data_IF_465825195097
#
_entry.id   IF_465825195097
#
_cell.length_a   1.000
_cell.length_b   1.000
_cell.length_c   1.000
_cell.angle_alpha   90.00
_cell.angle_beta   90.00
_cell.angle_gamma   90.00
#
_symmetry.space_group_name_H-M   'P 1'
#
loop_
_entity.id
_entity.type
_entity.pdbx_description
1 polymer ?
#
# COMPACT_ATOMS: atom_id res chain seq x y z
N UNK A 1 -19.62 -41.09 4.94
CA UNK A 1 -18.51 -40.55 6.57
C UNK A 1 -17.55 -41.29 6.22
N UNK A 2 -16.49 -41.14 5.64
CA UNK A 2 -15.46 -41.55 5.39
C UNK A 2 -14.35 -40.55 6.27
N UNK A 3 -13.68 -41.07 7.08
CA UNK A 3 -13.17 -40.13 8.24
C UNK A 3 -11.91 -39.21 7.63
N UNK A 4 -11.59 -38.37 7.38
CA UNK A 4 -10.33 -37.44 7.45
C UNK A 4 -9.95 -37.36 8.68
N UNK A 5 -9.45 -38.19 9.32
CA UNK A 5 -9.03 -38.08 10.95
C UNK A 5 -7.83 -38.67 10.64
N UNK A 6 -6.81 -38.17 10.17
CA UNK A 6 -5.32 -38.13 10.26
C UNK A 6 -4.57 -36.72 9.36
N UNK A 7 -4.79 -36.15 9.98
CA UNK A 7 -4.01 -35.21 9.07
C UNK A 7 -3.02 -35.00 10.04
N UNK A 8 -1.50 -35.46 9.52
CA UNK A 8 -0.77 -35.54 10.13
C UNK A 8 0.28 -34.44 10.61
N UNK A 9 1.24 -33.82 11.65
CA UNK A 9 2.31 -32.98 11.26
C UNK A 9 2.16 -32.04 10.09
N UNK A 10 1.76 -30.49 9.81
CA UNK A 10 1.25 -30.38 8.60
C UNK A 10 2.82 -30.28 7.96
N UNK A 11 3.14 -30.76 6.95
CA UNK A 11 3.66 -31.10 5.55
C UNK A 11 3.22 -29.60 5.13
N UNK A 12 4.28 -28.27 5.58
CA UNK A 12 4.31 -27.11 5.04
C UNK A 12 4.40 -26.93 3.84
N UNK A 13 5.55 -27.94 3.20
CA UNK A 13 5.68 -28.01 2.03
C UNK A 13 4.37 -28.26 0.69
N UNK A 14 3.12 -29.26 1.16
CA UNK A 14 2.06 -28.96 0.61
C UNK A 14 1.26 -28.31 0.46
N UNK A 15 1.40 -26.65 0.68
CA UNK A 15 0.26 -25.37 0.90
C UNK A 15 0.33 -24.62 -0.34
N UNK A 16 -0.74 -25.05 -0.78
CA UNK A 16 -0.56 -24.24 -2.34
C UNK A 16 -1.55 -23.18 -2.23
N UNK A 17 -2.83 -23.67 -1.47
CA UNK A 17 -4.34 -22.71 -1.41
C UNK A 17 -4.72 -21.68 -0.25
N UNK A 18 -4.46 -20.43 -0.43
CA UNK A 18 -4.10 -19.43 0.68
C UNK A 18 -5.34 -18.43 0.43
N UNK A 19 -5.77 -18.24 1.72
CA UNK A 19 -7.12 -17.31 1.86
C UNK A 19 -6.22 -16.16 2.70
N UNK A 20 -6.09 -14.81 2.05
CA UNK A 20 -5.72 -13.60 2.31
C UNK A 20 -6.52 -12.56 2.85
N UNK A 21 -6.46 -11.99 3.96
CA UNK A 21 -7.42 -11.40 4.57
C UNK A 21 -6.42 -9.79 4.92
N UNK A 22 -7.09 -8.91 3.87
CA UNK A 22 -6.48 -7.65 4.43
C UNK A 22 -7.36 -6.51 5.44
N UNK A 23 -7.51 -6.00 6.69
CA UNK A 23 -7.65 -4.92 7.25
C UNK A 23 -7.39 -3.79 7.71
N UNK A 24 -6.08 -3.53 7.30
CA UNK A 24 -5.24 -3.16 8.30
C UNK A 24 -5.83 -1.41 8.28
N UNK A 25 -6.44 -1.02 7.88
CA UNK A 25 -6.94 0.72 7.73
C UNK A 25 -8.35 0.42 6.84
N UNK A 26 -8.67 1.12 5.96
CA UNK A 26 -9.87 1.80 5.67
C UNK A 26 -10.33 0.81 4.17
N UNK A 27 -9.70 -0.46 4.11
CA UNK A 27 -10.31 -1.46 2.85
C UNK A 27 -9.98 -2.53 3.60
N UNK A 28 -10.98 -3.41 2.64
CA UNK A 28 -11.31 -4.85 3.47
C UNK A 28 -11.40 -5.42 2.17
N UNK A 29 -10.16 -6.45 2.40
CA UNK A 29 -9.46 -6.84 0.91
C UNK A 29 -9.74 -8.51 1.34
N UNK A 30 -9.82 -9.30 0.39
CA UNK A 30 -10.06 -10.54 0.27
C UNK A 30 -9.61 -11.35 -0.90
N UNK A 31 -8.85 -12.83 -0.49
CA UNK A 31 -8.51 -12.75 -1.99
C UNK A 31 -8.04 -14.62 -1.37
N UNK A 32 -7.63 -15.76 -2.80
CA UNK A 32 -7.72 -16.61 -3.05
C UNK A 32 -6.73 -16.61 -3.89
N UNK A 33 -5.07 -17.03 -3.29
CA UNK A 33 -4.39 -17.12 -4.16
C UNK A 33 -3.87 -19.10 -4.33
N UNK A 34 -3.47 -19.21 -5.01
CA UNK A 34 -2.90 -20.42 -5.64
C UNK A 34 -1.54 -20.72 -5.83
N UNK A 35 -0.62 -21.28 -5.16
CA UNK A 35 0.88 -21.16 -5.80
C UNK A 35 0.70 -21.86 -7.29
N UNK A 36 1.41 -21.39 -8.04
CA UNK A 36 1.60 -21.69 -9.84
C UNK A 36 0.56 -21.16 -10.46
N UNK A 37 -0.54 -20.74 -10.21
CA UNK A 37 -1.46 -20.69 -10.56
C UNK A 37 -2.11 -18.58 -10.40
N UNK A 38 -1.88 -18.46 -9.15
CA UNK A 38 -2.08 -16.48 -9.10
C UNK A 38 -2.73 -16.60 -8.52
N UNK A 39 -3.89 -15.58 -8.46
CA UNK A 39 -4.91 -14.93 -7.62
C UNK A 39 -6.07 -15.70 -8.75
N UNK A 40 -6.59 -16.24 -7.77
CA UNK A 40 -8.33 -17.48 -8.51
C UNK A 40 -9.28 -16.59 -8.14
N UNK A 41 -9.46 -15.27 -7.46
CA UNK A 41 -10.78 -14.70 -6.57
C UNK A 41 -10.19 -13.75 -5.79
N UNK A 42 -10.52 -12.64 -6.00
CA UNK A 42 -10.20 -11.12 -5.33
C UNK A 42 -11.74 -10.24 -4.87
N UNK A 43 -11.56 -9.43 -3.95
CA UNK A 43 -12.90 -7.98 -3.76
C UNK A 43 -11.69 -7.87 -2.57
N UNK A 44 -11.94 -6.33 -2.94
CA UNK A 44 -11.63 -5.07 -2.60
C UNK A 44 -12.72 -4.00 -2.10
N UNK A 45 -12.89 -3.97 -1.15
CA UNK A 45 -14.29 -3.02 -0.85
C UNK A 45 -13.52 -1.96 0.29
N UNK A 46 -13.52 -0.55 -0.51
CA UNK A 46 -13.11 0.80 0.25
C UNK A 46 -14.28 1.73 0.64
N UNK A 47 -13.73 1.97 1.93
CA UNK A 47 -15.03 2.56 2.67
C UNK A 47 -15.06 3.99 2.72
N UNK A 48 -15.88 4.53 2.05
CA UNK A 48 -16.04 5.91 1.34
C UNK A 48 -16.20 6.68 2.48
N UNK A 49 -17.23 6.18 3.20
CA UNK A 49 -18.04 7.33 4.39
C UNK A 49 -16.96 7.75 5.00
N UNK A 50 -15.84 7.89 5.22
CA UNK A 50 -14.43 8.23 6.04
C UNK A 50 -14.52 9.86 4.80
N UNK A 51 -14.83 10.16 4.13
CA UNK A 51 -14.47 11.30 3.18
C UNK A 51 -15.59 12.42 3.65
N UNK A 52 -16.25 11.96 4.24
CA UNK A 52 -17.30 13.11 5.60
C UNK A 52 -16.67 13.58 6.62
N UNK A 53 -15.44 13.26 6.75
CA UNK A 53 -14.89 12.95 8.25
C UNK A 53 -13.26 13.65 8.01
N UNK A 54 -12.98 13.81 6.43
CA UNK A 54 -11.70 14.15 5.85
C UNK A 54 -10.45 13.68 5.75
N UNK A 55 -10.74 12.04 6.23
CA UNK A 55 -9.71 11.32 7.35
C UNK A 55 -10.38 9.91 7.46
N UNK A 56 -9.47 8.87 8.12
CA UNK A 56 -9.77 7.49 8.37
C UNK A 56 -10.29 7.75 9.85
N UNK A 57 -11.51 7.28 10.14
CA UNK A 57 -11.81 7.19 11.41
C UNK A 57 -11.73 5.71 11.83
N UNK A 58 -10.99 5.48 13.08
CA UNK A 58 -10.62 4.04 13.18
C UNK A 58 -11.77 3.60 13.94
N UNK A 59 -12.62 3.75 14.53
CA UNK A 59 -13.62 3.16 15.27
C UNK A 59 -14.85 2.73 13.96
N UNK A 60 -14.82 3.65 12.98
CA UNK A 60 -16.07 3.52 11.65
C UNK A 60 -15.55 2.26 11.36
N UNK A 61 -13.97 2.44 10.68
CA UNK A 61 -13.05 1.25 9.97
C UNK A 61 -13.26 0.21 10.82
N UNK A 62 -13.26 -0.27 11.65
CA UNK A 62 -13.27 -1.34 12.91
C UNK A 62 -15.22 -2.03 12.37
N UNK A 63 -15.62 -1.21 12.58
CA UNK A 63 -17.30 -1.63 12.26
C UNK A 63 -17.39 -2.18 11.25
N UNK A 64 -17.36 -1.41 9.73
CA UNK A 64 -17.24 -1.97 8.70
C UNK A 64 -16.37 -3.07 8.44
N UNK A 65 -15.39 -3.27 9.09
CA UNK A 65 -14.72 -4.41 8.53
C UNK A 65 -15.39 -5.57 9.54
N UNK A 66 -16.08 -5.76 10.12
CA UNK A 66 -17.03 -6.86 11.01
C UNK A 66 -18.14 -7.02 9.93
N UNK A 67 -19.01 -6.26 9.45
CA UNK A 67 -19.79 -6.26 8.87
C UNK A 67 -19.60 -6.90 7.23
N UNK A 68 -18.48 -6.32 6.89
CA UNK A 68 -18.15 -7.01 5.16
C UNK A 68 -17.40 -7.71 4.72
N UNK A 69 -16.51 -8.47 6.15
CA UNK A 69 -15.51 -9.65 6.25
C UNK A 69 -16.30 -11.22 5.84
N UNK A 70 -17.42 -11.45 6.42
CA UNK A 70 -17.88 -12.52 6.04
C UNK A 70 -18.79 -12.82 4.99
N UNK A 71 -19.10 -12.36 4.56
CA UNK A 71 -19.84 -12.04 3.20
C UNK A 71 -18.89 -12.07 2.02
N UNK A 72 -17.80 -11.03 1.88
CA UNK A 72 -16.98 -11.12 1.09
C UNK A 72 -15.62 -12.36 1.42
N UNK A 73 -16.02 -12.88 2.04
CA UNK A 73 -15.18 -14.35 2.72
C UNK A 73 -16.01 -15.05 1.73
N UNK A 74 -17.38 -15.75 1.78
CA UNK A 74 -18.12 -15.98 1.30
C UNK A 74 -17.93 -15.83 -0.78
N UNK A 75 -17.76 -14.61 -0.71
CA UNK A 75 -18.52 -14.54 -1.92
C UNK A 75 -16.96 -14.78 -2.95
N UNK A 76 -16.19 -14.41 -2.30
CA UNK A 76 -14.33 -14.54 -2.74
C UNK A 76 -14.33 -16.56 -3.09
N UNK A 77 -14.82 -17.05 -1.95
CA UNK A 77 -14.90 -18.41 -1.95
C UNK A 77 -15.83 -19.23 -2.84
N UNK A 78 -16.97 -18.50 -3.37
CA UNK A 78 -17.75 -19.13 -4.28
C UNK A 78 -17.26 -18.63 -5.43
N UNK A 79 -16.62 -17.75 -6.03
CA UNK A 79 -15.88 -17.28 -7.19
C UNK A 79 -14.76 -18.09 -7.26
N UNK A 80 -14.09 -18.27 -6.73
CA UNK A 80 -13.29 -19.75 -6.73
C UNK A 80 -13.04 -21.03 -6.89
N UNK A 81 -15.03 -20.99 -6.36
CA UNK A 81 -15.35 -22.32 -6.74
C UNK A 81 -14.71 -23.58 -5.62
N UNK A 82 -14.35 -22.73 -4.55
CA UNK A 82 -13.42 -23.33 -3.57
C UNK A 82 -14.81 -23.86 -2.51
N UNK A 83 -14.79 -25.18 -1.80
CA UNK A 83 -15.53 -25.27 -0.67
C UNK A 83 -14.38 -24.66 0.38
N UNK A 84 -14.82 -24.12 1.92
CA UNK A 84 -13.72 -24.12 2.93
C UNK A 84 -13.03 -24.69 3.12
N UNK A 85 -12.91 -26.23 3.56
CA UNK A 85 -11.69 -27.10 4.01
C UNK A 85 -10.93 -27.32 2.71
N UNK A 86 -10.88 -27.02 1.67
CA UNK A 86 -10.17 -27.22 0.51
C UNK A 86 -9.32 -25.76 0.84
N UNK A 87 -9.15 -24.97 1.67
CA UNK A 87 -7.79 -23.71 1.80
C UNK A 87 -7.00 -24.71 2.50
N UNK A 88 -5.48 -24.39 2.11
CA UNK A 88 -4.14 -24.80 2.99
C UNK A 88 -3.96 -24.03 3.97
N UNK A 89 -4.32 -22.25 3.83
CA UNK A 89 -3.58 -21.58 4.67
C UNK A 89 -4.98 -20.45 4.90
N UNK A 90 -4.49 -20.06 6.18
CA UNK A 90 -5.74 -18.89 6.39
C UNK A 90 -4.84 -17.51 6.81
N UNK A 91 -3.65 -16.46 5.76
CA UNK A 91 -3.20 -15.28 6.08
C UNK A 91 -4.14 -14.33 6.49
N UNK A 92 -3.33 -13.34 7.30
CA UNK A 92 -4.30 -11.87 7.51
C UNK A 92 -3.13 -11.22 8.04
N UNK A 93 -3.75 -9.70 8.11
CA UNK A 93 -2.92 -8.64 8.09
C UNK A 93 -2.41 -8.89 9.88
N UNK A 94 -1.48 -9.00 10.39
CA UNK A 94 -1.08 -9.28 12.00
C UNK A 94 -0.91 -7.37 12.20
N UNK A 95 0.09 -6.86 11.06
CA UNK A 95 0.52 -5.22 11.61
C UNK A 95 1.58 -4.68 10.29
N UNK A 96 1.52 -3.27 10.16
CA UNK A 96 1.38 -2.55 11.06
C UNK A 96 -0.15 -2.09 10.47
N UNK A 97 -0.79 -0.96 11.54
CA UNK A 97 -2.25 -0.47 10.81
C UNK A 97 -3.20 -0.29 12.31
N UNK A 98 -4.74 0.09 11.84
CA UNK A 98 -5.00 0.36 13.21
C UNK A 98 -5.70 -0.12 14.02
N UNK A 99 -5.42 -0.52 15.09
CA UNK A 99 -5.70 -1.48 16.31
C UNK A 99 -6.84 -2.36 16.27
N UNK A 100 -8.00 -1.60 15.82
CA UNK A 100 -9.26 -2.19 15.89
C UNK A 100 -9.41 -2.68 14.70
N UNK A 101 -8.83 -2.06 13.45
CA UNK A 101 -9.38 -2.92 12.38
C UNK A 101 -8.67 -4.41 12.15
N UNK A 102 -7.12 -4.26 12.50
CA UNK A 102 -6.55 -5.16 12.78
C UNK A 102 -6.61 -6.68 13.76
N UNK A 103 -7.40 -6.17 14.63
CA UNK A 103 -8.22 -6.90 15.55
C UNK A 103 -9.34 -7.76 14.83
N UNK A 104 -10.19 -6.95 14.20
CA UNK A 104 -11.32 -7.49 13.41
C UNK A 104 -10.91 -8.69 12.52
N UNK A 105 -9.85 -8.36 11.75
CA UNK A 105 -9.71 -9.77 10.60
C UNK A 105 -8.73 -10.85 11.39
N UNK A 106 -7.88 -10.48 12.44
CA UNK A 106 -6.99 -11.16 13.06
C UNK A 106 -8.55 -12.06 13.77
N UNK A 107 -8.86 -11.61 14.54
CA UNK A 107 -9.66 -12.17 15.17
C UNK A 107 -11.06 -13.34 14.19
N UNK A 108 -11.45 -12.62 13.16
CA UNK A 108 -12.15 -13.38 12.06
C UNK A 108 -11.26 -14.66 11.52
N UNK A 109 -9.80 -13.87 10.95
CA UNK A 109 -9.23 -15.35 10.65
C UNK A 109 -8.87 -16.48 11.49
N UNK A 110 -8.67 -16.08 12.56
CA UNK A 110 -8.41 -16.94 13.50
C UNK A 110 -9.30 -18.01 13.53
N UNK A 111 -10.27 -17.09 14.21
CA UNK A 111 -11.60 -17.96 14.02
C UNK A 111 -12.54 -18.68 12.79
N UNK A 112 -12.18 -18.63 11.98
CA UNK A 112 -12.43 -18.83 10.63
C UNK A 112 -11.41 -20.13 10.10
N UNK A 113 -10.23 -20.06 10.50
CA UNK A 113 -9.49 -21.06 10.19
C UNK A 113 -9.15 -22.16 11.14
N UNK A 114 -9.46 -21.91 12.72
CA UNK A 114 -10.09 -22.62 13.48
C UNK A 114 -11.45 -23.88 13.33
N UNK A 115 -12.28 -22.63 12.61
CA UNK A 115 -13.66 -23.04 12.26
C UNK A 115 -13.40 -24.60 11.17
N UNK A 116 -12.66 -24.29 10.01
CA UNK A 116 -12.27 -24.90 9.14
C UNK A 116 -10.89 -26.52 9.49
N UNK A 117 -10.67 -26.17 10.45
CA UNK A 117 -9.31 -26.77 10.90
C UNK A 117 -8.23 -26.70 9.83
N UNK A 118 -7.99 -25.28 9.53
CA UNK A 118 -6.90 -25.17 8.90
C UNK A 118 -5.98 -23.87 9.48
N UNK A 119 -4.18 -23.82 9.14
CA UNK A 119 -3.70 -23.74 10.27
C UNK A 119 -3.71 -21.77 9.71
N UNK A 120 -3.37 -20.95 10.28
CA UNK A 120 -4.05 -19.53 10.22
C UNK A 120 -1.94 -18.90 10.29
N UNK A 121 -1.62 -17.92 9.99
CA UNK A 121 -0.10 -17.43 9.59
C UNK A 121 -0.40 -15.05 9.34
N UNK A 122 -0.16 -14.67 10.61
CA UNK A 122 -0.17 -13.36 10.60
C UNK A 122 1.00 -12.68 9.75
N UNK A 123 0.93 -12.06 8.72
CA UNK A 123 1.65 -11.17 8.27
C UNK A 123 1.81 -9.80 8.08
N UNK A 124 3.15 -9.45 7.78
CA UNK A 124 3.48 -8.14 7.83
C UNK A 124 2.78 -7.35 6.47
N UNK A 125 1.90 -6.02 6.97
CA UNK A 125 1.44 -5.15 5.92
C UNK A 125 2.19 -4.80 4.68
N UNK A 126 3.16 -4.52 5.39
CA UNK A 126 4.35 -4.01 4.14
C UNK A 126 4.78 -4.92 3.58
N UNK A 127 5.32 -6.20 4.17
CA UNK A 127 5.72 -7.41 3.00
C UNK A 127 4.61 -7.66 2.09
N UNK A 128 3.21 -7.40 2.40
CA UNK A 128 2.61 -7.88 1.02
C UNK A 128 2.69 -6.85 -0.28
N UNK A 129 2.97 -5.43 0.38
CA UNK A 129 3.03 -4.59 -0.61
C UNK A 129 4.53 -4.83 -1.40
N UNK A 130 5.76 -5.27 -0.62
CA UNK A 130 7.20 -5.54 -1.10
C UNK A 130 6.86 -6.65 -2.34
N UNK A 131 6.25 -7.55 -1.76
CA UNK A 131 5.93 -8.60 -3.00
C UNK A 131 4.73 -8.77 -4.01
N UNK A 132 3.75 -7.77 -3.76
CA UNK A 132 2.79 -7.62 -4.66
C UNK A 132 3.06 -7.86 -5.90
N UNK A 133 4.47 -7.29 -6.41
CA UNK A 133 4.70 -7.25 -7.80
C UNK A 133 5.14 -8.40 -8.35
N UNK A 134 5.49 -9.70 -7.51
CA UNK A 134 5.67 -10.98 -7.85
C UNK A 134 4.29 -11.81 -8.49
N UNK A 135 3.02 -11.02 -8.33
CA UNK A 135 1.66 -11.54 -8.46
C UNK A 135 1.61 -10.59 -10.22
N UNK A 136 2.76 -10.03 -10.80
CA UNK A 136 2.44 -9.95 -12.54
C UNK A 136 2.65 -11.06 -12.94
N UNK A 137 2.99 -11.34 -13.97
CA UNK A 137 2.58 -11.86 -15.38
C UNK A 137 4.71 -11.98 -15.54
N UNK A 138 5.01 -11.02 -15.53
CA UNK A 138 6.61 -10.86 -15.68
C UNK A 138 6.86 -10.22 -14.21
N UNK A 139 7.36 -11.19 -13.28
CA UNK A 139 7.63 -10.92 -11.94
C UNK A 139 9.09 -10.40 -11.87
N UNK A 140 9.39 -8.82 -10.82
CA UNK A 140 10.76 -9.02 -10.54
C UNK A 140 12.04 -10.23 -10.21
N UNK A 141 12.78 -10.60 -10.93
CA UNK A 141 13.84 -11.00 -9.96
C UNK A 141 14.64 -10.49 -8.95
N UNK A 142 14.75 -11.16 -7.92
CA UNK A 142 15.88 -11.07 -6.94
C UNK A 142 17.07 -10.94 -7.14
N UNK A 143 17.86 -9.49 -6.22
CA UNK A 143 17.65 -8.96 -5.72
C UNK A 143 16.89 -7.41 -6.02
N UNK A 144 16.51 -6.65 -5.44
CA UNK A 144 15.60 -5.52 -5.69
C UNK A 144 15.95 -4.64 -5.03
N UNK A 145 15.76 -2.74 -5.31
CA UNK A 145 15.71 -1.64 -4.29
C UNK A 145 13.70 -1.66 -4.53
N UNK A 146 13.32 -1.93 -2.87
CA UNK A 146 12.15 -0.84 -3.25
C UNK A 146 11.35 0.05 -3.17
N UNK A 147 10.75 1.33 -4.08
CA UNK A 147 10.38 2.13 -3.20
C UNK A 147 8.68 1.62 -2.53
N UNK A 148 8.48 2.30 -1.52
CA UNK A 148 7.29 1.74 -0.71
C UNK A 148 6.68 2.92 -0.30
N UNK A 149 5.63 3.71 -1.46
CA UNK A 149 5.40 4.61 -1.43
C UNK A 149 3.87 4.77 -1.34
N UNK A 150 2.94 4.97 -0.09
CA UNK A 150 1.75 5.23 0.61
C UNK A 150 1.03 6.02 0.89
N UNK A 151 -0.23 6.28 1.31
CA UNK A 151 -0.89 7.09 1.91
C UNK A 151 -0.03 7.69 3.62
N UNK A 152 0.57 6.17 4.26
CA UNK A 152 0.92 6.56 5.47
C UNK A 152 2.57 6.60 5.66
N UNK A 153 3.15 5.45 4.20
CA UNK A 153 4.47 5.56 4.28
C UNK A 153 5.51 5.71 2.97
N UNK A 154 7.03 6.25 2.89
CA UNK A 154 7.70 6.05 2.26
C UNK A 154 8.79 5.56 2.34
N UNK A 155 9.04 4.77 2.16
CA UNK A 155 10.40 3.92 2.47
C UNK A 155 11.25 3.22 1.08
N UNK A 156 12.64 3.54 1.18
CA UNK A 156 13.58 2.39 0.21
C UNK A 156 14.34 1.31 1.05
N UNK A 157 13.78 0.44 0.43
CA UNK A 157 13.87 -1.07 1.21
C UNK A 157 15.02 -2.04 0.32
N UNK A 158 16.12 -2.49 0.74
CA UNK A 158 17.25 -3.54 0.02
C UNK A 158 16.19 -4.87 0.03
N UNK A 159 15.73 -5.95 -1.01
CA UNK A 159 15.50 -6.98 -0.76
C UNK A 159 16.12 -7.96 -1.51
N UNK A 160 16.35 -9.01 -1.07
CA UNK A 160 17.50 -9.39 -1.53
C UNK A 160 16.90 -10.85 -1.89
N UNK A 161 15.88 -11.50 -0.91
CA UNK A 161 14.85 -12.39 -1.13
C UNK A 161 13.68 -12.14 -0.40
N UNK A 162 12.78 -13.37 -0.21
CA UNK A 162 11.00 -12.87 0.06
C UNK A 162 11.88 -12.96 2.14
N UNK A 163 11.43 -12.15 2.98
CA UNK A 163 11.62 -12.32 4.29
C UNK A 163 13.15 -11.15 4.69
N UNK A 164 14.13 -11.05 3.81
CA UNK A 164 15.51 -10.61 3.71
C UNK A 164 15.40 -9.13 3.36
N UNK A 165 14.59 -8.07 4.10
CA UNK A 165 14.64 -6.97 4.00
C UNK A 165 15.46 -5.85 5.01
N UNK A 166 16.05 -4.75 4.18
CA UNK A 166 16.96 -3.54 5.09
C UNK A 166 16.34 -2.27 4.49
N UNK A 167 16.17 -1.71 5.62
CA UNK A 167 15.67 -0.09 5.30
C UNK A 167 16.95 0.48 4.91
N UNK A 168 16.62 1.11 4.15
CA UNK A 168 17.80 2.22 3.58
C UNK A 168 17.89 3.07 3.98
N UNK A 169 16.22 3.82 3.50
CA UNK A 169 16.02 5.24 4.39
C UNK A 169 14.19 5.12 4.11
N UNK A 170 13.80 6.06 5.03
CA UNK A 170 12.14 6.35 5.21
C UNK A 170 11.78 7.64 5.40
N UNK A 171 10.69 8.08 5.16
CA UNK A 171 9.90 10.05 5.84
C UNK A 171 10.17 9.92 7.37
N UNK A 172 10.86 11.24 7.52
CA UNK A 172 11.37 11.83 8.90
C UNK A 172 10.12 12.89 9.44
N UNK A 173 9.16 12.64 8.41
CA UNK A 173 7.52 13.39 9.01
C UNK A 173 6.28 13.08 7.59
N UNK A 174 6.40 13.71 6.94
CA UNK A 174 4.79 13.27 5.94
C UNK A 174 5.26 12.53 5.37
N UNK A 175 4.42 10.92 4.71
CA UNK A 175 4.59 10.04 3.89
C UNK A 175 4.38 11.07 3.00
N UNK A 176 4.65 10.59 1.72
CA UNK A 176 4.64 11.18 0.13
C UNK A 176 2.73 11.53 -0.20
N UNK A 177 2.47 10.34 -0.11
CA UNK A 177 0.47 9.94 0.13
C UNK A 177 -0.24 11.19 0.83
N UNK A 178 0.70 11.14 2.19
CA UNK A 178 -0.28 12.14 3.11
C UNK A 178 -0.07 13.56 2.70
N UNK A 179 1.14 13.76 2.25
CA UNK A 179 1.17 15.09 1.79
C UNK A 179 0.60 15.53 0.41
N UNK A 180 0.34 14.60 -0.59
CA UNK A 180 -0.42 14.64 -1.42
C UNK A 180 -2.15 15.11 -0.92
N UNK A 181 -2.56 14.44 -0.21
CA UNK A 181 -3.91 15.00 0.64
C UNK A 181 -4.19 16.26 0.96
N UNK A 182 -2.95 16.39 1.96
CA UNK A 182 -2.83 17.82 2.61
C UNK A 182 -2.82 18.63 1.82
N UNK A 183 -2.32 18.65 0.35
CA UNK A 183 -2.19 19.59 -0.45
C UNK A 183 -3.38 19.42 -1.12
N UNK A 184 -3.77 18.28 -1.67
CA UNK A 184 -5.27 18.43 -2.07
C UNK A 184 -6.11 18.83 -1.19
N UNK A 185 -6.08 18.82 0.12
CA UNK A 185 -7.32 19.69 0.93
C UNK A 185 -6.55 21.36 1.06
N UNK A 186 -5.27 21.93 0.93
CA UNK A 186 -5.37 22.93 1.08
C UNK A 186 -5.95 24.05 -0.40
N UNK A 187 -6.15 22.86 -1.61
CA UNK A 187 -6.70 23.85 -2.63
C UNK A 187 -8.22 23.15 -2.96
N UNK A 188 -8.46 22.82 -1.52
CA UNK A 188 -10.36 22.87 -1.89
C UNK A 188 -10.58 21.55 -2.50
N UNK A 189 -9.69 20.26 -2.74
CA UNK A 189 -10.05 19.10 -3.79
C UNK A 189 -10.58 18.04 -2.37
N UNK A 190 -11.56 17.39 -2.95
CA UNK A 190 -11.96 16.54 -2.08
C UNK A 190 -11.23 15.17 -1.76
N UNK A 191 -11.68 14.50 -0.68
CA UNK A 191 -10.98 12.87 -0.75
C UNK A 191 -11.48 11.65 -1.63
N UNK A 192 -10.42 11.41 -1.64
CA UNK A 192 -9.22 10.79 -1.59
C UNK A 192 -8.30 11.84 -2.04
N UNK A 193 -7.41 12.61 -1.77
CA UNK A 193 -6.98 13.96 -2.01
C UNK A 193 -5.96 13.33 -3.60
N UNK A 194 -5.14 12.37 -3.54
CA UNK A 194 -4.37 12.24 -4.23
C UNK A 194 -4.20 11.89 -5.63
N UNK A 195 -5.83 11.22 -6.03
CA UNK A 195 -6.56 11.03 -7.33
C UNK A 195 -6.49 12.55 -7.85
N UNK A 196 -7.38 12.91 -7.04
CA UNK A 196 -7.94 14.74 -7.63
C UNK A 196 -6.86 15.62 -7.81
N UNK A 197 -5.85 15.67 -6.87
CA UNK A 197 -4.69 16.63 -7.36
C UNK A 197 -3.98 15.94 -8.21
N UNK A 198 -3.89 14.88 -8.31
CA UNK A 198 -3.10 14.72 -10.21
C UNK A 198 -3.97 14.86 -11.19
N UNK A 199 -5.31 14.30 -10.93
CA UNK A 199 -6.01 14.57 -12.13
C UNK A 199 -6.22 15.88 -12.63
N UNK A 200 -6.00 17.06 -11.23
CA UNK A 200 -5.83 18.79 -11.78
C UNK A 200 -4.47 19.00 -12.05
N UNK A 201 -3.40 18.21 -11.61
CA UNK A 201 -2.24 19.00 -12.01
C UNK A 201 -1.84 18.33 -13.82
N UNK A 202 -2.82 17.92 -14.64
CA UNK A 202 -2.64 17.68 -16.14
C UNK A 202 -2.93 18.49 -16.94
N UNK A 203 -3.97 19.47 -16.28
CA UNK A 203 -4.15 20.98 -16.45
C UNK A 203 -3.08 21.98 -16.49
N UNK A 204 -2.39 21.39 -15.69
CA UNK A 204 -1.28 22.80 -15.05
C UNK A 204 -0.13 22.48 -15.80
N UNK A 205 0.81 23.77 -15.75
CA UNK A 205 2.59 23.93 -15.90
C UNK A 205 2.95 24.08 -14.96
N UNK A 206 3.95 22.56 -15.04
CA UNK A 206 4.44 22.25 -13.69
C UNK A 206 5.96 23.23 -13.52
N UNK A 207 6.27 23.91 -14.44
CA UNK A 207 7.46 24.71 -14.52
C UNK A 207 6.85 26.42 -13.98
N UNK A 208 5.70 26.74 -14.02
CA UNK A 208 5.57 27.88 -13.41
C UNK A 208 5.79 28.31 -11.88
N UNK A 209 5.46 27.78 -11.14
CA UNK A 209 6.04 27.51 -9.70
C UNK A 209 7.47 26.89 -9.41
N UNK A 210 8.37 27.29 -8.90
CA UNK A 210 9.51 26.40 -8.60
C UNK A 210 9.49 26.16 -6.60
N UNK A 211 9.23 24.37 -6.66
CA UNK A 211 8.82 23.59 -5.44
C UNK A 211 10.45 23.23 -4.74
N UNK A 212 10.66 23.16 -3.94
CA UNK A 212 11.58 22.50 -3.35
C UNK A 212 12.33 21.67 -3.45
N UNK A 213 12.96 20.60 -3.64
CA UNK A 213 13.28 18.92 -3.70
C UNK A 213 13.84 18.83 -2.05
N UNK A 214 12.79 18.57 -1.36
CA UNK A 214 13.69 18.43 -0.03
C UNK A 214 14.67 17.29 0.51
N UNK A 215 15.49 17.68 0.79
CA UNK A 215 17.07 16.44 1.61
C UNK A 215 17.11 15.53 0.15
N UNK A 216 17.46 16.78 -0.82
CA UNK A 216 18.20 16.24 -2.03
C UNK A 216 19.09 16.97 -2.18
N UNK A 217 19.49 18.07 -1.28
CA UNK A 217 21.08 18.92 -1.55
C UNK A 217 21.98 18.03 -0.57
N UNK A 218 21.86 17.17 0.16
CA UNK A 218 22.47 16.44 1.07
C UNK A 218 22.13 14.90 0.81
N UNK A 219 23.54 13.88 1.43
CA UNK A 219 23.75 12.86 1.70
C UNK A 219 22.72 12.22 2.16
N UNK A 220 22.56 10.49 1.81
CA UNK A 220 21.50 9.75 2.95
C UNK A 220 20.72 9.70 1.74
N UNK A 221 19.38 8.55 2.35
CA UNK A 221 18.35 8.21 1.55
C UNK A 221 16.44 8.38 2.52
N UNK A 222 16.49 9.20 3.29
CA UNK A 222 15.73 9.53 4.09
C UNK A 222 14.85 10.56 3.02
N UNK A 223 13.57 10.73 3.54
CA UNK A 223 12.43 11.85 2.95
C UNK A 223 12.21 12.64 4.14
N UNK A 224 11.45 13.63 3.37
CA UNK A 224 10.87 14.48 3.76
C UNK A 224 9.91 15.48 3.17
N UNK A 225 8.59 15.75 3.47
CA UNK A 225 7.54 16.12 2.64
C UNK A 225 6.69 17.14 3.00
N UNK A 226 6.58 17.55 4.73
CA UNK A 226 6.30 18.50 5.49
C UNK A 226 6.50 19.65 5.03
N UNK A 227 7.41 19.90 4.59
CA UNK A 227 8.07 21.41 3.86
C UNK A 227 7.78 21.98 2.29
N UNK A 228 6.89 20.65 1.81
CA UNK A 228 6.06 20.77 0.52
C UNK A 228 4.70 21.61 0.73
N UNK A 229 4.02 21.20 2.02
CA UNK A 229 2.84 21.11 2.46
C UNK A 229 2.53 22.94 2.53
N UNK A 230 3.89 23.44 3.17
CA UNK A 230 4.06 25.22 3.94
C UNK A 230 4.31 25.66 2.98
N UNK A 231 4.99 25.41 1.69
CA UNK A 231 5.44 26.06 0.47
C UNK A 231 4.31 25.93 -0.05
N UNK A 232 3.47 24.96 -0.56
CA UNK A 232 2.30 25.11 -0.97
C UNK A 232 1.07 26.15 -0.51
N UNK A 233 1.34 26.28 0.76
CA UNK A 233 0.42 26.65 1.54
C UNK A 233 0.84 28.73 1.29
N UNK A 234 1.79 28.62 1.58
CA UNK A 234 2.55 30.39 1.36
C UNK A 234 2.38 30.55 -0.65
N UNK A 235 2.50 29.81 -1.47
CA UNK A 235 1.64 29.92 -2.58
C UNK A 235 0.24 29.98 -2.73
N UNK A 236 -0.56 29.68 -2.09
CA UNK A 236 -1.62 29.77 -2.14
C UNK A 236 -2.36 31.22 -1.48
N UNK A 237 -1.93 31.57 -0.36
CA UNK A 237 -2.20 32.62 -0.10
C UNK A 237 -1.44 33.77 -0.59
N UNK A 238 -0.16 33.90 -1.52
CA UNK A 238 -0.08 34.76 -2.63
C UNK A 238 -0.31 34.90 -3.89
N UNK A 239 -0.69 33.85 -4.54
CA UNK A 239 -1.59 33.49 -5.85
C UNK A 239 -3.08 33.55 -5.82
N UNK A 240 -3.80 33.28 -4.80
CA UNK A 240 -5.28 32.96 -4.71
C UNK A 240 -5.79 34.37 -3.34
N UNK A 241 -6.87 34.76 -4.08
CA UNK A 241 -7.27 35.84 -2.95
C UNK A 241 -8.15 34.63 -1.67
N UNK A 242 -8.37 35.71 -0.91
CA UNK A 242 -8.55 35.05 0.57
C UNK A 242 -9.89 34.91 0.58
N UNK A 243 -10.79 35.14 -0.40
CA UNK A 243 -12.39 34.93 -0.59
C UNK A 243 -12.41 33.81 -1.67
N UNK A 244 -11.57 33.70 -2.09
CA UNK A 244 -11.65 32.33 -3.42
C UNK A 244 -11.22 30.77 -2.41
N UNK A 245 -10.63 30.60 -1.45
CA UNK A 245 -10.47 29.61 -0.59
C UNK A 245 -11.60 28.84 0.18
N UNK A 246 -12.29 29.87 0.46
CA UNK A 246 -13.60 29.16 1.44
C UNK A 246 -14.74 28.75 0.56
N UNK A 247 -15.10 28.51 -0.86
CA UNK A 247 -15.40 28.31 -1.46
C UNK A 247 -15.58 27.47 -3.13
N UNK A 248 -14.49 26.52 -2.90
CA UNK A 248 -13.73 26.03 -4.43
C UNK A 248 -14.57 24.99 -4.88
N UNK A 249 -15.70 24.90 -4.76
CA UNK A 249 -17.04 23.91 -5.61
C UNK A 249 -17.45 24.61 -6.78
N UNK A 250 -17.58 25.92 -6.57
CA UNK A 250 -18.06 26.59 -7.46
C UNK A 250 -17.36 27.66 -8.59
N UNK A 251 -16.49 28.08 -8.67
CA UNK A 251 -15.17 28.49 -9.11
C UNK A 251 -15.15 28.31 -11.03
N UNK A 252 -15.94 28.95 -11.52
CA UNK A 252 -15.94 29.25 -12.97
C UNK A 252 -14.95 30.55 -13.33
N UNK A 253 -13.92 30.87 -12.48
CA UNK A 253 -12.82 31.58 -13.22
C UNK A 253 -11.75 30.38 -13.77
N UNK A 254 -11.79 30.69 -15.11
CA UNK A 254 -10.42 29.70 -15.54
C UNK A 254 -9.43 30.50 -15.18
N UNK A 255 -9.29 31.61 -14.59
CA UNK A 255 -7.57 32.00 -14.17
C UNK A 255 -7.50 31.25 -12.67
N UNK A 256 -8.58 31.37 -11.75
CA UNK A 256 -7.71 30.58 -10.86
C UNK A 256 -7.87 29.40 -10.51
N UNK A 257 -8.34 28.57 -11.93
CA UNK A 257 -8.43 26.81 -11.60
C UNK A 257 -7.12 26.64 -12.24
N UNK A 258 -7.01 27.27 -13.54
CA UNK A 258 -5.17 27.44 -14.25
C UNK A 258 -4.04 27.94 -13.03
N UNK A 259 -4.15 28.50 -12.21
CA UNK A 259 -3.55 28.82 -11.29
C UNK A 259 -3.31 27.64 -9.90
N UNK A 260 -4.10 26.90 -9.83
CA UNK A 260 -4.81 25.84 -8.78
C UNK A 260 -4.35 24.42 -9.78
N UNK A 261 -4.20 24.17 -10.56
CA UNK A 261 -3.49 23.23 -11.47
C UNK A 261 -2.18 23.44 -11.51
N UNK A 262 -1.63 24.66 -11.81
CA UNK A 262 -0.22 24.71 -12.12
C UNK A 262 0.71 24.59 -10.66
N UNK A 263 -0.33 24.86 -9.92
CA UNK A 263 0.40 24.33 -7.90
C UNK A 263 0.47 22.93 -8.07
N UNK A 264 -0.74 22.53 -8.32
CA UNK A 264 -1.18 20.58 -8.16
C UNK A 264 0.28 20.48 -9.24
N UNK A 265 0.23 20.68 -10.75
CA UNK A 265 1.13 19.75 -11.22
C UNK A 265 3.02 20.12 -11.08
N UNK A 266 3.35 21.40 -10.41
CA UNK A 266 4.48 21.91 -10.00
C UNK A 266 5.19 21.16 -8.59
N UNK A 267 3.76 20.86 -8.13
CA UNK A 267 3.98 20.15 -6.27
C UNK A 267 4.54 18.77 -6.94
N UNK A 268 3.14 18.14 -7.78
CA UNK A 268 3.57 16.53 -8.03
C UNK A 268 4.52 16.24 -8.78
N UNK A 269 5.16 17.04 -9.54
CA UNK A 269 6.97 17.51 -10.11
C UNK A 269 8.00 17.24 -8.99
N UNK A 270 7.65 17.98 -8.25
CA UNK A 270 8.48 18.02 -6.78
C UNK A 270 9.02 16.34 -5.98
N UNK A 271 7.61 16.19 -5.68
CA UNK A 271 7.23 14.81 -4.99
C UNK A 271 7.85 13.81 -5.66
N UNK A 272 7.67 13.87 -7.14
CA UNK A 272 8.27 12.55 -8.16
C UNK A 272 9.80 12.91 -8.78
N UNK A 273 10.42 13.85 -8.30
CA UNK A 273 11.46 14.53 -9.11
C UNK A 273 12.46 13.77 -7.64
N UNK A 274 11.97 14.23 -6.12
CA UNK A 274 12.45 13.82 -4.73
C UNK A 274 12.80 12.52 -5.34
N UNK A 275 11.64 11.72 -5.29
CA UNK A 275 11.43 10.12 -5.38
C UNK A 275 12.39 9.78 -5.98
N UNK A 276 12.64 10.30 -7.27
CA UNK A 276 13.88 9.79 -8.57
C UNK A 276 15.03 9.87 -8.05
N UNK A 277 15.52 11.11 -7.51
CA UNK A 277 16.90 11.49 -6.91
C UNK A 277 17.36 9.98 -6.30
N UNK A 278 16.00 10.40 -5.00
CA UNK A 278 16.28 9.07 -3.76
C UNK A 278 16.51 7.43 -4.44
N UNK A 279 15.66 7.03 -4.98
CA UNK A 279 15.88 6.27 -5.92
C UNK A 279 17.41 5.19 -6.25
N UNK A 280 17.46 6.46 -7.87
CA UNK A 280 18.58 6.49 -7.61
C UNK A 280 20.32 6.44 -7.22
N UNK A 281 20.05 7.02 -6.48
CA UNK A 281 21.20 7.16 -4.97
C UNK A 281 20.92 5.68 -4.42
N UNK A 282 19.55 5.24 -3.78
CA UNK A 282 19.76 4.00 -4.00
C UNK A 282 19.99 2.60 -4.45
N UNK A 283 19.79 2.61 -5.72
CA UNK A 283 20.47 1.92 -6.45
C UNK A 283 21.95 1.51 -6.59
N UNK A 284 22.30 2.70 -6.91
CA UNK A 284 23.72 2.79 -6.87
C UNK A 284 24.38 2.85 -5.58
N UNK A 285 24.06 2.85 -4.54
CA UNK A 285 24.49 2.58 -3.05
C UNK A 285 24.51 1.41 -2.90
N UNK A 286 23.53 0.03 -3.39
CA UNK A 286 22.90 -0.86 -3.68
C UNK A 286 23.62 -1.68 -4.25
N UNK A 287 24.14 -1.49 -5.63
CA UNK A 287 24.57 -2.19 -6.89
C UNK A 287 23.31 -2.46 -7.49
N UNK A 288 22.20 -2.28 -7.38
CA UNK A 288 21.26 -3.09 -7.91
C UNK A 288 20.70 -2.58 -8.86
N UNK A 289 20.02 -3.25 -9.83
CA UNK A 289 19.37 -2.55 -11.28
C UNK A 289 18.14 -2.45 -11.63
N UNK A 290 17.29 -3.36 -10.41
CA UNK A 290 15.90 -3.22 -10.46
C UNK A 290 15.28 -2.23 -9.20
N UNK A 291 14.46 -1.64 -9.86
CA UNK A 291 13.39 -1.16 -8.66
C UNK A 291 12.08 -1.24 -8.92
N UNK A 292 11.81 -1.99 -7.71
CA UNK A 292 10.29 -2.47 -7.29
C UNK A 292 9.78 -0.70 -6.91
N UNK A 293 8.37 -0.94 -7.00
CA UNK A 293 7.49 0.75 -6.81
C UNK A 293 6.23 0.10 -6.69
N UNK A 294 6.02 -0.07 -5.11
CA UNK A 294 4.45 -0.56 -4.58
C UNK A 294 3.71 0.57 -3.27
N UNK A 295 2.63 0.50 -3.39
CA UNK A 295 1.84 1.30 -2.74
C UNK A 295 0.82 2.18 -3.55
N UNK A 296 -0.05 2.66 -2.94
CA UNK A 296 -0.85 3.25 -3.27
C UNK A 296 -0.48 4.37 -4.32
N UNK A 297 0.45 5.55 -4.19
CA UNK A 297 0.74 5.96 -4.48
C UNK A 297 1.75 5.52 -5.58
N UNK A 298 1.68 4.79 -6.17
CA UNK A 298 2.89 3.92 -7.33
C UNK A 298 1.90 3.90 -8.49
N UNK A 299 0.38 3.96 -8.51
CA UNK A 299 -0.62 4.50 -9.27
C UNK A 299 -0.03 6.11 -9.96
N UNK A 300 0.28 6.59 -9.65
CA UNK A 300 0.46 8.09 -9.83
C UNK A 300 1.32 8.18 -11.60
N UNK A 301 0.67 8.62 -12.69
CA UNK A 301 1.42 8.74 -14.24
C UNK A 301 2.17 9.46 -14.00
N UNK A 302 2.62 10.49 -13.39
CA UNK A 302 3.98 11.45 -13.58
C UNK A 302 4.95 10.68 -12.91
N UNK A 303 5.19 10.39 -11.48
CA UNK A 303 6.07 9.26 -10.97
C UNK A 303 6.17 8.12 -11.91
N UNK A 304 5.78 7.21 -12.32
CA UNK A 304 5.69 6.46 -13.37
C UNK A 304 6.40 6.74 -14.56
N UNK A 305 5.85 8.12 -15.12
CA UNK A 305 6.79 8.05 -16.04
C UNK A 305 8.22 9.06 -15.71
N UNK A 306 8.56 9.57 -14.59
CA UNK A 306 9.36 10.43 -14.00
C UNK A 306 10.89 8.96 -13.77
N UNK A 307 10.25 7.96 -12.99
CA UNK A 307 11.36 6.81 -12.55
C UNK A 307 11.19 6.10 -13.95
N UNK A 308 10.71 6.01 -14.80
CA UNK A 308 10.83 5.23 -15.95
C UNK A 308 12.04 6.00 -17.00
N UNK A 309 11.38 6.94 -17.03
CA UNK A 309 12.42 8.18 -18.07
C UNK A 309 14.06 8.30 -17.53
N UNK A 310 14.24 8.10 -16.14
CA UNK A 310 15.07 8.90 -15.09
C UNK A 310 15.85 8.05 -14.65
N UNK A 311 15.39 6.92 -14.92
CA UNK A 311 16.06 5.08 -14.00
C UNK A 311 17.19 4.72 -15.28
N UNK A 312 17.88 4.12 -15.52
CA UNK A 312 18.61 3.52 -16.26
C UNK A 312 18.51 1.79 -16.43
N UNK A 313 18.18 1.53 -14.54
CA UNK A 313 17.33 0.26 -14.81
C UNK A 313 15.87 0.04 -15.38
N UNK A 314 15.95 -1.48 -15.03
CA UNK A 314 14.36 -1.78 -14.76
C UNK A 314 13.01 -1.61 -13.69
N UNK A 315 11.91 -0.89 -14.05
CA UNK A 315 11.19 -0.42 -12.94
C UNK A 315 10.14 -1.41 -12.70
N UNK A 316 9.67 -2.02 -12.11
CA UNK A 316 8.55 -2.88 -11.82
C UNK A 316 7.59 -2.00 -11.12
N UNK A 317 6.03 -2.56 -11.66
CA UNK A 317 4.98 -1.63 -10.80
C UNK A 317 3.70 -2.65 -10.76
N UNK A 318 3.34 -3.18 -9.55
CA UNK A 318 1.82 -4.10 -9.58
C UNK A 318 1.07 -3.57 -10.18
N UNK A 319 0.28 -4.64 -10.65
CA UNK A 319 -0.83 -4.37 -11.87
C UNK A 319 -1.79 -3.00 -10.94
N UNK A 320 -2.44 -2.28 -11.40
CA UNK A 320 -3.26 -1.11 -11.31
C UNK A 320 -4.32 -1.68 -10.44
N UNK A 321 -4.83 -3.09 -9.85
CA UNK A 321 -5.78 -3.04 -9.17
C UNK A 321 -4.95 -3.84 -7.43
N UNK A 322 -4.00 -3.88 -7.70
CA UNK A 322 -3.34 -4.58 -6.67
C UNK A 322 -2.14 -3.41 -6.16
N UNK A 323 -2.40 -2.14 -6.72
CA UNK A 323 -1.29 -0.76 -5.92
C UNK A 323 -1.57 -0.09 -4.76
N UNK A 324 -3.28 -0.57 -4.81
CA UNK A 324 -4.18 -0.31 -3.20
C UNK A 324 -3.89 -1.59 -2.10
N UNK A 325 -4.24 -1.30 -0.75
CA UNK A 325 -4.62 -2.39 -0.23
C UNK A 325 -5.15 -3.88 -0.80
N UNK A 326 -4.80 -4.90 -0.45
CA UNK A 326 -5.72 -5.89 -1.02
C UNK A 326 -5.42 -7.16 -0.30
N UNK A 327 -6.29 -7.98 -0.41
CA UNK A 327 -6.06 -10.17 -0.02
C UNK A 327 -5.28 -10.54 -0.61
N UNK A 328 -4.65 -10.33 -1.73
CA UNK A 328 -4.25 -11.41 -2.58
C UNK A 328 -2.55 -10.66 -2.36
N UNK A 329 -2.15 -9.73 -2.15
CA UNK A 329 -0.73 -9.62 -1.71
C UNK A 329 -0.52 -10.16 -0.31
N UNK A 330 -1.68 -10.33 0.63
CA UNK A 330 -1.32 -10.95 1.99
C UNK A 330 -1.02 -12.96 1.68
N UNK A 331 -2.26 -12.94 1.11
CA UNK A 331 -2.08 -14.01 0.61
C UNK A 331 -0.84 -14.73 0.25
N UNK A 332 -0.19 -13.94 -0.67
CA UNK A 332 1.21 -14.11 -1.02
C UNK A 332 1.74 -14.27 0.07
N UNK A 333 1.82 -13.34 0.53
CA UNK A 333 2.73 -13.41 1.86
C UNK A 333 2.65 -14.24 2.62
N UNK A 334 1.67 -14.94 3.06
CA UNK A 334 1.27 -15.80 3.81
C UNK A 334 1.56 -17.08 3.01
N UNK A 335 1.39 -17.06 1.91
CA UNK A 335 2.58 -18.57 1.11
C UNK A 335 3.63 -18.68 1.43
N UNK A 336 4.27 -17.34 1.08
CA UNK A 336 5.66 -16.90 1.58
C UNK A 336 5.97 -17.76 3.14
N UNK A 337 5.54 -16.97 3.98
CA UNK A 337 5.66 -17.33 5.69
C UNK A 337 4.85 -18.61 5.94
N UNK A 338 4.21 -19.63 4.96
CA UNK A 338 3.71 -20.90 5.33
C UNK A 338 4.15 -21.49 6.47
N UNK A 339 5.63 -21.57 6.58
CA UNK A 339 6.53 -22.44 7.89
C UNK A 339 6.19 -21.93 9.16
N UNK A 340 6.05 -20.75 9.20
CA UNK A 340 5.39 -19.98 10.63
C UNK A 340 4.06 -20.35 10.80
N UNK A 341 3.18 -21.33 10.29
CA UNK A 341 1.59 -21.35 10.09
C UNK A 341 1.34 -21.69 11.24
N UNK A 342 0.26 -22.08 11.96
CA UNK A 342 0.18 -22.62 13.33
C UNK A 342 -1.44 -22.99 13.45
N UNK A 343 -1.90 -24.10 13.46
CA UNK A 343 -3.32 -24.32 14.14
C UNK A 343 -3.85 -23.64 14.93
N UNK A 344 -2.76 -22.90 16.15
CA UNK A 344 -3.54 -22.61 17.40
C UNK A 344 -3.14 -20.97 17.18
N UNK A 345 -3.00 -20.35 16.23
CA UNK A 345 -2.65 -18.72 16.05
C UNK A 345 -3.41 -17.88 16.94
N UNK A 346 -2.76 -17.48 18.25
CA UNK A 346 -3.56 -16.32 18.96
C UNK A 346 -3.95 -15.47 18.42
N UNK A 347 -4.68 -14.52 18.62
CA UNK A 347 -5.11 -12.88 18.12
C UNK A 347 -4.79 -12.45 19.15
N UNK A 348 -3.62 -11.73 18.01
CA UNK A 348 -2.32 -10.73 18.29
C UNK A 348 -2.31 -10.12 17.62
N UNK A 349 -2.02 -8.95 17.24
CA UNK A 349 -2.23 -7.55 16.19
C UNK A 349 -1.01 -6.69 16.84
N UNK A 350 -0.21 -6.02 15.84
CA UNK A 350 1.14 -5.28 16.24
C UNK A 350 0.73 -4.02 15.43
N UNK A 351 0.04 -2.82 15.55
CA UNK A 351 -0.43 -1.70 15.18
C UNK A 351 1.44 -0.81 14.83
N UNK A 352 1.81 -1.14 15.45
CA UNK A 352 3.04 -0.27 14.93
C UNK A 352 4.22 -1.82 15.03
N UNK A 353 4.73 -1.66 13.99
CA UNK A 353 5.47 -3.05 13.51
C UNK A 353 6.68 -2.45 12.58
N UNK A 354 7.66 -2.32 13.03
CA UNK A 354 8.70 -1.96 12.18
C UNK A 354 9.08 -3.33 11.21
N UNK A 355 9.48 -2.98 9.92
CA UNK A 355 9.80 -3.77 8.98
C UNK A 355 11.06 -4.75 8.94
N UNK A 356 12.11 -4.29 9.84
CA UNK A 356 13.77 -4.80 10.32
C UNK A 356 13.56 -5.74 11.48
N UNK A 357 12.46 -5.59 11.94
CA UNK A 357 11.96 -6.71 13.32
C UNK A 357 11.15 -7.99 12.57
N UNK A 358 11.21 -8.05 11.43
CA UNK A 358 10.22 -9.14 10.80
C UNK A 358 11.25 -10.10 10.68
N UNK A 359 10.91 -11.17 11.09
CA UNK A 359 11.93 -12.47 11.32
C UNK A 359 12.06 -12.92 10.01
N UNK A 360 13.07 -13.45 9.87
CA UNK A 360 13.61 -13.87 8.27
C UNK A 360 12.96 -14.99 8.04
N UNK A 361 12.64 -15.85 7.12
CA UNK A 361 12.25 -17.02 7.04
C UNK A 361 12.98 -17.65 6.94
N UNK A 362 12.87 -19.01 7.41
CA UNK A 362 13.72 -20.26 7.75
C UNK A 362 13.77 -21.02 6.40
N UNK A 363 15.09 -21.20 6.37
CA UNK A 363 15.27 -21.79 5.02
C UNK A 363 15.11 -23.29 5.04
#
# INVERSE_FOLDING_TARGET
>A
LTTKTARRQADYGSIETVLGIESSCDETGVAVYRHGHGIIAEAVYSQLDHAHFGGVVPELASRDHVRKLPAMVADVLKQARLDPPNLDLVAFTQGPGLAGALLVGAGFATAYAQAIECPAVGVHHMEGHLLSPLLDAEPPGFPFVALLVSGGHTMLISVTAPGQYRLLGETLDDAAGEAFDKTARLLGLPYPGGPELARLAEDGDSARFDFPRPMTDRPGLDFSFSGLKTHTRLLIEREMPAESTAKTTDCNDPELHQTMADIAAGFERAVAETLLIKCRRALNATRMHRLVVAGGVSANRRLRNTLDSGLSGQVYYPPSTLCTDNGAMIALAGWHRRSMATRRQPIAVRPRWPLDELPGLAE
#
